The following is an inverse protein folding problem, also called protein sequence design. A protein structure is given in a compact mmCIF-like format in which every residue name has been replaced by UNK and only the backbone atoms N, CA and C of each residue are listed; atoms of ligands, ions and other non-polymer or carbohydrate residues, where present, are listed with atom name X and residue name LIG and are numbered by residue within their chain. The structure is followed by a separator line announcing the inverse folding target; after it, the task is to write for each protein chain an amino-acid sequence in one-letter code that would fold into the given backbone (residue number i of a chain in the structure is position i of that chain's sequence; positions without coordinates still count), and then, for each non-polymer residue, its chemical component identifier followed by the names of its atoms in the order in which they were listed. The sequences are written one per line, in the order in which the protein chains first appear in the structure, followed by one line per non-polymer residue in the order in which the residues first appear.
data_IF_570731295324
#
_entry.id   IF_570731295324
#
_cell.length_a   1.000
_cell.length_b   1.000
_cell.length_c   1.000
_cell.angle_alpha   90.00
_cell.angle_beta   90.00
_cell.angle_gamma   90.00
#
_symmetry.space_group_name_H-M   'P 1'
#
loop_
_entity.id
_entity.type
_entity.pdbx_description
1 polymer ?
#
# COMPACT_ATOMS: atom_id res chain seq x y z
N UNK A 1 11.62 -31.30 -0.25
CA UNK A 1 10.63 -30.86 0.63
C UNK A 1 10.43 -32.28 1.41
N UNK A 2 10.43 -32.34 2.82
CA UNK A 2 9.95 -33.28 3.86
C UNK A 2 8.37 -33.49 3.31
N UNK A 3 8.05 -34.92 2.83
CA UNK A 3 6.65 -35.44 2.84
C UNK A 3 5.57 -35.01 3.95
N UNK A 4 6.22 -35.27 5.15
CA UNK A 4 5.70 -35.16 6.28
C UNK A 4 4.88 -34.08 6.78
N UNK A 5 5.15 -32.58 6.16
CA UNK A 5 4.11 -31.88 6.67
C UNK A 5 3.52 -31.46 5.69
N UNK A 6 2.98 -32.17 4.37
CA UNK A 6 1.68 -31.49 3.87
C UNK A 6 0.54 -31.50 4.04
N UNK A 7 0.36 -32.27 4.92
CA UNK A 7 -1.19 -32.12 5.53
C UNK A 7 -1.16 -30.29 5.71
N UNK A 8 -0.10 -29.86 6.25
CA UNK A 8 -0.57 -28.29 6.25
C UNK A 8 -1.11 -27.55 5.01
N UNK A 9 -0.72 -28.13 3.50
CA UNK A 9 -1.13 -27.45 2.73
C UNK A 9 -2.78 -28.04 2.46
N UNK A 10 -3.40 -28.68 3.09
CA UNK A 10 -4.85 -29.16 2.86
C UNK A 10 -5.47 -28.56 4.00
N UNK A 11 -5.28 -27.46 4.71
CA UNK A 11 -5.59 -26.69 5.25
C UNK A 11 -6.90 -25.54 4.15
N UNK A 12 -7.77 -25.58 4.29
CA UNK A 12 -8.72 -24.65 3.55
C UNK A 12 -8.37 -23.41 4.03
N UNK A 13 -8.29 -22.76 5.19
CA UNK A 13 -7.36 -21.43 5.74
C UNK A 13 -5.73 -21.20 4.82
N UNK A 14 -5.01 -22.08 4.81
CA UNK A 14 -4.20 -21.36 4.37
C UNK A 14 -4.17 -21.96 2.99
N UNK A 15 -4.73 -22.80 2.33
CA UNK A 15 -4.63 -22.40 0.69
C UNK A 15 -5.60 -21.09 0.45
N UNK A 16 -6.73 -20.59 0.80
CA UNK A 16 -7.40 -19.47 0.96
C UNK A 16 -6.62 -18.15 0.78
N UNK A 17 -5.38 -17.89 1.65
CA UNK A 17 -4.49 -17.11 2.17
C UNK A 17 -3.20 -17.14 0.97
N UNK A 18 -2.99 -18.88 0.38
CA UNK A 18 -1.65 -18.65 -0.61
C UNK A 18 -2.18 -18.61 -1.93
N UNK A 19 -3.65 -18.46 -1.93
CA UNK A 19 -3.93 -18.18 -3.30
C UNK A 19 -4.71 -16.69 -3.25
N UNK A 20 -4.67 -16.08 -2.24
CA UNK A 20 -5.06 -14.10 -2.30
C UNK A 20 -3.49 -13.33 -2.10
N UNK A 21 -2.63 -14.45 -1.58
CA UNK A 21 -0.97 -13.82 -2.23
C UNK A 21 -0.74 -14.03 -3.13
N UNK A 22 -1.03 -15.30 -4.03
CA UNK A 22 -0.72 -15.13 -5.08
C UNK A 22 -1.46 -13.99 -6.54
N UNK A 23 -2.49 -13.96 -6.04
CA UNK A 23 -3.52 -13.09 -6.76
C UNK A 23 -3.37 -11.24 -6.30
N UNK A 24 -2.84 -11.06 -5.06
CA UNK A 24 -2.42 -10.27 -4.63
C UNK A 24 -0.99 -9.85 -5.26
N UNK A 25 -0.24 -11.21 -5.94
CA UNK A 25 0.95 -10.90 -6.16
C UNK A 25 1.27 -10.48 -7.53
N UNK A 26 -0.08 -11.25 -8.25
CA UNK A 26 -0.04 -10.96 -10.01
C UNK A 26 -0.37 -9.57 -10.14
N UNK A 27 -1.24 -8.98 -8.72
CA UNK A 27 -1.98 -7.86 -9.43
C UNK A 27 -1.07 -6.72 -9.37
N UNK A 28 0.02 -6.96 -8.00
CA UNK A 28 0.66 -5.45 -7.89
C UNK A 28 2.46 -6.01 -8.04
N UNK A 29 2.35 -6.73 -8.26
CA UNK A 29 4.16 -7.54 -8.09
C UNK A 29 5.20 -6.58 -8.52
N UNK A 30 4.72 -6.67 -10.17
CA UNK A 30 5.98 -5.49 -10.36
C UNK A 30 6.00 -4.01 -9.67
N UNK A 31 5.29 -3.62 -9.53
CA UNK A 31 5.20 -2.00 -8.22
C UNK A 31 5.33 -2.33 -6.67
N UNK A 32 5.51 -3.81 -6.26
CA UNK A 32 5.91 -3.95 -5.30
C UNK A 32 7.39 -4.49 -4.80
N UNK A 33 8.10 -4.77 -6.14
CA UNK A 33 9.29 -4.79 -6.63
C UNK A 33 9.90 -3.78 -6.59
N UNK A 34 9.50 -3.00 -6.87
CA UNK A 34 10.29 -1.77 -7.64
C UNK A 34 10.15 -0.68 -6.58
N UNK A 35 9.24 -0.65 -5.74
CA UNK A 35 9.17 0.47 -5.31
C UNK A 35 8.68 0.00 -3.33
N UNK A 36 8.26 -1.27 -2.98
CA UNK A 36 7.97 -1.35 -1.77
C UNK A 36 7.99 -2.75 -1.09
N UNK A 37 9.61 -2.58 -1.23
CA UNK A 37 9.62 -4.17 -0.86
C UNK A 37 9.20 -4.45 0.58
N UNK A 38 9.46 -3.69 1.50
CA UNK A 38 8.76 -3.95 3.11
C UNK A 38 7.66 -4.72 2.57
N UNK A 39 6.69 -4.30 1.93
CA UNK A 39 4.44 -5.28 1.86
C UNK A 39 5.13 -6.52 1.21
N UNK A 40 5.98 -6.96 0.25
CA UNK A 40 6.13 -8.16 0.88
C UNK A 40 6.67 -8.99 1.39
N UNK A 41 8.01 -8.17 2.57
CA UNK A 41 8.25 -9.19 3.64
C UNK A 41 6.39 -9.07 4.79
N UNK A 42 5.80 -8.12 4.91
CA UNK A 42 4.82 -7.71 6.00
C UNK A 42 3.89 -9.13 5.34
N UNK A 43 3.21 -9.26 4.18
CA UNK A 43 2.36 -9.89 3.44
C UNK A 43 2.96 -11.55 3.65
N UNK A 44 4.27 -11.59 3.28
CA UNK A 44 4.69 -12.94 3.43
C UNK A 44 4.83 -13.03 5.13
N UNK A 45 5.47 -12.20 6.49
CA UNK A 45 5.06 -12.50 7.66
C UNK A 45 3.35 -12.94 7.90
N UNK A 46 2.75 -12.46 7.36
CA UNK A 46 1.43 -12.67 7.64
C UNK A 46 0.87 -14.28 7.03
N UNK A 47 0.99 -14.33 6.06
CA UNK A 47 1.19 -16.07 5.70
C UNK A 47 2.15 -16.90 6.08
N UNK A 48 3.22 -16.73 6.70
CA UNK A 48 4.02 -17.72 7.75
C UNK A 48 3.38 -18.20 8.94
N UNK A 49 2.87 -16.97 9.34
CA UNK A 49 1.89 -16.86 10.73
C UNK A 49 0.85 -17.60 10.63
N UNK A 50 0.25 -17.57 9.74
CA UNK A 50 -1.08 -18.31 9.14
C UNK A 50 -0.36 -19.99 8.86
N UNK A 51 0.14 -20.11 8.44
CA UNK A 51 0.90 -21.33 8.30
C UNK A 51 1.30 -22.24 9.51
N UNK A 52 2.03 -21.19 10.71
CA UNK A 52 2.57 -22.03 11.61
C UNK A 52 1.44 -22.20 12.63
N UNK A 53 0.39 -21.42 12.79
CA UNK A 53 -0.62 -21.41 13.60
C UNK A 53 -1.82 -22.83 13.69
N UNK A 54 -1.67 -23.11 11.88
CA UNK A 54 -2.41 -24.29 11.52
C UNK A 54 -1.02 -25.58 11.63
N UNK A 55 -0.01 -25.20 11.65
CA UNK A 55 0.77 -26.46 11.21
C UNK A 55 1.59 -26.84 12.92
N UNK A 56 1.67 -25.78 14.11
CA UNK A 56 1.52 -26.05 15.41
C UNK A 56 0.26 -27.05 15.48
N UNK A 57 -1.17 -26.95 15.24
CA UNK A 57 -2.25 -27.76 15.76
C UNK A 57 -2.20 -28.55 15.04
N UNK A 58 -1.72 -28.97 13.89
CA UNK A 58 -1.58 -30.41 12.96
C UNK A 58 -0.49 -30.78 13.91
N UNK A 59 0.75 -30.56 13.79
CA UNK A 59 1.59 -31.33 14.28
C UNK A 59 2.28 -30.82 15.60
N UNK A 60 1.53 -31.17 16.53
CA UNK A 60 2.14 -30.44 18.28
C UNK A 60 3.45 -31.63 18.74
N UNK A 61 4.69 -30.78 19.13
CA UNK A 61 5.44 -31.35 19.58
C UNK A 61 6.85 -31.23 18.30
N UNK A 62 6.65 -30.95 16.89
CA UNK A 62 6.90 -30.96 16.03
C UNK A 62 7.35 -28.85 14.92
N UNK A 63 7.73 -28.33 16.37
CA UNK A 63 7.25 -26.95 15.94
C UNK A 63 8.49 -26.29 14.90
N UNK A 64 9.88 -27.24 15.28
CA UNK A 64 10.80 -26.71 14.62
C UNK A 64 10.76 -27.47 13.12
N UNK A 65 10.51 -28.28 12.56
CA UNK A 65 10.02 -29.10 11.77
C UNK A 65 8.71 -28.47 10.95
N UNK A 66 7.87 -27.75 11.63
CA UNK A 66 7.15 -27.30 10.80
C UNK A 66 7.26 -25.50 10.33
N UNK A 67 8.12 -25.24 11.24
CA UNK A 67 9.28 -23.85 10.87
C UNK A 67 9.59 -23.82 9.84
N UNK A 68 10.87 -24.66 9.65
CA UNK A 68 11.82 -25.11 8.21
C UNK A 68 10.91 -25.61 7.13
N UNK A 69 10.11 -26.17 7.17
CA UNK A 69 8.85 -26.47 6.00
C UNK A 69 8.37 -25.11 5.20
N UNK A 70 7.58 -24.38 6.37
CA UNK A 70 7.07 -23.23 5.97
C UNK A 70 7.92 -22.52 5.47
N UNK A 71 9.28 -22.26 6.10
CA UNK A 71 10.61 -21.00 5.41
C UNK A 71 10.46 -21.80 4.04
N UNK A 72 11.21 -23.33 3.85
CA UNK A 72 11.19 -23.73 2.71
C UNK A 72 10.30 -23.72 1.83
N UNK A 73 9.05 -23.86 2.06
CA UNK A 73 7.63 -23.77 0.85
C UNK A 73 7.37 -22.16 0.43
N UNK A 74 7.64 -21.08 1.65
CA UNK A 74 6.99 -19.68 0.89
C UNK A 74 8.37 -19.43 -0.04
N UNK A 75 9.64 -19.65 0.27
CA UNK A 75 10.97 -19.56 -0.32
C UNK A 75 10.77 -20.40 -1.81
N UNK A 76 10.20 -21.48 -1.77
CA UNK A 76 10.14 -21.72 -3.49
C UNK A 76 8.86 -21.20 -4.02
N UNK A 77 8.45 -20.65 -3.57
CA UNK A 77 6.48 -20.29 -3.84
C UNK A 77 6.75 -18.99 -4.39
N UNK A 78 7.81 -18.15 -3.73
CA UNK A 78 8.03 -16.72 -4.32
C UNK A 78 9.08 -16.83 -5.33
N UNK A 79 10.57 -17.81 -5.43
CA UNK A 79 10.88 -18.21 -6.64
C UNK A 79 10.05 -18.65 -7.70
N UNK A 80 9.17 -19.53 -7.34
CA UNK A 80 8.00 -19.37 -8.46
C UNK A 80 7.12 -18.79 -9.45
N UNK A 81 7.19 -17.15 -8.44
CA UNK A 81 6.57 -16.26 -8.20
C UNK A 81 7.69 -15.09 -9.14
N UNK A 82 8.86 -15.40 -9.51
CA UNK A 82 10.02 -14.56 -9.85
C UNK A 82 10.78 -13.44 -8.94
N UNK A 83 10.18 -13.82 -7.71
CA UNK A 83 11.21 -13.26 -6.86
C UNK A 83 11.78 -13.96 -6.33
N UNK A 84 13.49 -13.33 -6.05
CA UNK A 84 14.74 -13.78 -5.51
C UNK A 84 14.82 -13.44 -4.50
N UNK A 85 14.93 -14.28 -3.39
CA UNK A 85 14.40 -13.79 -1.86
C UNK A 85 15.86 -12.86 -0.81
N UNK A 86 16.56 -13.34 -1.35
CA UNK A 86 18.06 -12.76 -1.36
C UNK A 86 18.29 -11.45 -1.71
N UNK A 87 17.66 -10.78 -2.96
CA UNK A 87 17.57 -9.36 -3.26
C UNK A 87 16.75 -8.56 -2.31
N UNK A 88 16.17 -8.98 -1.63
CA UNK A 88 14.53 -8.45 -0.56
C UNK A 88 16.21 -7.89 0.67
N UNK A 89 16.05 -6.58 0.71
CA UNK A 89 16.58 -6.02 1.77
C UNK A 89 15.87 -4.97 2.78
N UNK A 90 14.76 -4.82 2.58
CA UNK A 90 13.98 -3.99 3.02
C UNK A 90 12.64 -4.87 3.67
N UNK A 91 12.48 -4.60 4.73
CA UNK A 91 11.51 -5.52 5.87
C UNK A 91 11.11 -4.55 7.06
N UNK A 92 9.71 -4.71 7.32
CA UNK A 92 9.03 -4.14 8.54
C UNK A 92 8.54 -5.32 9.54
N UNK A 93 9.37 -6.10 10.23
CA UNK A 93 8.91 -7.03 11.34
C UNK A 93 8.51 -6.66 12.96
N UNK A 94 8.09 -5.14 13.36
CA UNK A 94 8.52 -4.70 13.99
C UNK A 94 7.13 -5.10 14.70
N UNK A 95 7.24 -5.52 16.16
CA UNK A 95 5.77 -6.21 16.76
C UNK A 95 5.54 -7.08 16.14
N UNK A 96 6.02 -8.32 15.45
CA UNK A 96 6.17 -9.58 15.08
C UNK A 96 6.02 -10.73 16.16
N UNK A 97 5.50 -11.76 15.89
CA UNK A 97 5.79 -13.09 16.71
C UNK A 97 7.44 -13.57 16.18
N UNK A 98 7.92 -14.00 17.11
CA UNK A 98 9.56 -14.53 16.98
C UNK A 98 9.63 -15.42 16.24
N UNK A 99 8.77 -16.65 16.43
CA UNK A 99 8.77 -17.59 15.29
C UNK A 99 8.75 -17.27 13.89
N UNK A 100 7.38 -16.56 13.62
CA UNK A 100 7.23 -15.37 12.23
C UNK A 100 8.55 -14.79 12.00
N UNK A 101 9.18 -14.44 12.69
CA UNK A 101 10.58 -13.35 12.73
C UNK A 101 11.48 -14.51 12.16
N UNK A 102 11.62 -15.58 12.84
CA UNK A 102 12.71 -16.22 12.42
C UNK A 102 12.57 -17.10 11.29
N UNK A 103 10.78 -17.73 10.61
CA UNK A 103 10.71 -17.99 9.81
C UNK A 103 11.25 -17.38 8.60
N UNK A 104 10.75 -15.68 8.50
CA UNK A 104 10.73 -14.91 7.34
C UNK A 104 12.45 -14.13 7.46
N UNK A 105 13.16 -14.46 8.14
CA UNK A 105 14.62 -13.99 8.19
C UNK A 105 15.40 -15.14 7.40
N UNK A 106 14.85 -16.48 7.94
CA UNK A 106 15.18 -17.98 6.78
C UNK A 106 15.31 -17.25 5.63
N UNK A 107 13.42 -17.00 4.98
CA UNK A 107 13.15 -16.89 3.82
C UNK A 107 14.29 -15.20 2.75
N UNK A 108 14.13 -14.37 3.92
CA UNK A 108 15.17 -13.25 3.75
C UNK A 108 16.14 -12.67 4.28
N UNK A 109 17.33 -13.15 3.86
CA UNK A 109 18.51 -13.14 5.08
C UNK A 109 18.68 -12.17 4.94
N UNK A 110 19.21 -11.40 3.54
CA UNK A 110 19.36 -9.68 3.60
C UNK A 110 18.68 -8.81 4.69
N UNK A 111 16.97 -8.89 4.63
CA UNK A 111 16.58 -8.01 5.28
C UNK A 111 16.53 -7.12 6.80
N UNK A 112 16.88 -6.00 6.22
CA UNK A 112 17.72 -5.31 7.75
C UNK A 112 16.35 -5.07 8.18
N UNK A 113 15.60 -4.80 9.55
CA UNK A 113 15.01 -4.01 10.22
C UNK A 113 14.63 -2.74 9.78
N UNK A 114 13.68 -2.28 8.81
CA UNK A 114 13.80 -0.84 8.56
C UNK A 114 13.09 -0.67 9.59
N UNK A 115 14.17 0.50 10.70
CA UNK A 115 14.06 1.51 11.50
C UNK A 115 12.71 2.43 10.67
N UNK A 116 11.91 2.27 11.47
CA UNK A 116 10.83 3.83 11.06
C UNK A 116 11.58 4.41 11.69
N UNK A 117 11.42 6.20 11.24
CA UNK A 117 11.91 7.20 11.43
C UNK A 117 10.67 7.74 12.94
N UNK A 118 10.69 7.81 13.90
CA UNK A 118 9.39 7.87 14.98
C UNK A 118 8.69 9.40 14.31
N UNK A 119 7.52 9.18 14.90
CA UNK A 119 7.40 10.27 14.72
C UNK A 119 7.45 11.92 14.66
N UNK A 120 8.46 11.67 16.37
CA UNK A 120 9.25 13.13 16.74
C UNK A 120 10.27 12.68 15.48
N UNK A 121 11.06 11.93 15.28
CA UNK A 121 12.20 12.34 14.31
C UNK A 121 11.67 12.95 12.79
N UNK A 122 10.89 12.44 12.23
CA UNK A 122 9.95 12.83 11.16
C UNK A 122 9.59 14.44 11.20
N UNK A 123 8.97 14.66 12.65
CA UNK A 123 8.86 16.08 12.69
C UNK A 123 10.19 16.79 13.02
N UNK A 124 11.20 16.47 13.73
CA UNK A 124 12.51 16.70 13.30
C UNK A 124 12.90 17.16 12.34
N UNK A 125 13.16 16.24 11.47
CA UNK A 125 13.38 16.73 10.11
C UNK A 125 12.74 17.33 9.24
N UNK A 126 11.31 17.36 8.97
CA UNK A 126 10.42 18.59 8.54
C UNK A 126 10.53 19.78 8.90
N UNK A 127 11.00 20.17 10.26
CA UNK A 127 11.21 21.62 11.37
C UNK A 127 12.45 21.74 10.77
N UNK A 128 13.41 20.96 10.03
CA UNK A 128 15.26 20.99 9.98
C UNK A 128 14.82 21.24 8.47
N UNK A 129 14.52 20.48 7.33
CA UNK A 129 14.09 21.15 5.97
C UNK A 129 13.81 22.79 6.50
N UNK A 130 14.59 23.36 5.49
CA UNK A 130 14.35 24.96 5.67
C UNK A 130 13.26 24.59 4.06
N UNK A 131 12.44 26.08 4.50
CA UNK A 131 10.94 25.82 3.60
C UNK A 131 11.44 26.13 1.83
N UNK A 132 11.01 25.40 1.67
CA UNK A 132 11.42 24.89 0.05
C UNK A 132 9.56 25.94 -0.02
N UNK A 133 10.19 27.35 -0.06
CA UNK A 133 9.47 28.02 -0.98
C UNK A 133 9.45 27.89 -2.32
N UNK A 134 8.48 26.77 -2.85
CA UNK A 134 7.75 26.70 -4.05
C UNK A 134 7.05 27.79 -3.87
N UNK A 135 7.27 28.61 -4.70
CA UNK A 135 6.27 29.94 -5.42
C UNK A 135 5.72 29.04 -6.60
N UNK A 136 4.43 28.69 -5.94
CA UNK A 136 3.38 27.93 -6.91
C UNK A 136 2.77 29.89 -7.79
N UNK A 137 3.63 29.81 -8.81
CA UNK A 137 2.83 30.89 -9.17
C UNK A 137 1.44 30.90 -9.99
N UNK A 138 0.51 30.81 -8.97
CA UNK A 138 -0.78 31.22 -9.08
C UNK A 138 -0.71 32.14 -10.35
N UNK A 139 -1.50 31.61 -11.67
CA UNK A 139 -1.86 32.33 -12.90
C UNK A 139 -2.58 33.07 -12.05
N UNK A 140 -2.52 34.80 -11.78
CA UNK A 140 -3.05 35.70 -11.74
C UNK A 140 -4.68 35.36 -12.58
N UNK A 141 -5.44 35.16 -12.40
CA UNK A 141 -6.67 35.24 -12.94
C UNK A 141 -7.06 36.38 -13.60
N UNK A 142 -6.65 36.71 -14.71
CA UNK A 142 -7.26 38.17 -15.70
C UNK A 142 -8.76 38.00 -15.17
N UNK A 143 -9.22 38.55 -14.53
CA UNK A 143 -10.80 38.69 -14.77
C UNK A 143 -10.73 39.97 -15.47
N UNK A 144 -10.64 39.69 -16.69
CA UNK A 144 -11.26 40.90 -17.82
C UNK A 144 -12.34 41.76 -16.58
N UNK A 145 -12.87 42.69 -16.39
CA UNK A 145 -13.90 43.31 -16.08
C UNK A 145 -14.12 44.27 -17.25
N UNK A 146 -15.05 43.21 -18.31
CA UNK A 146 -15.53 44.07 -19.18
C UNK A 146 -16.33 45.33 -18.88
N UNK A 147 -16.06 46.52 -19.18
CA UNK A 147 -17.07 47.83 -18.96
C UNK A 147 -18.36 47.61 -19.52
N UNK A 148 -18.54 46.77 -20.64
CA UNK A 148 -19.92 46.73 -20.99
C UNK A 148 -20.45 46.11 -20.42
N UNK A 149 -20.88 45.44 -19.38
CA UNK A 149 -21.41 44.79 -18.72
C UNK A 149 -22.94 45.64 -18.06
N UNK A 150 -22.21 47.00 -17.41
CA UNK A 150 -23.47 47.80 -16.60
C UNK A 150 -24.14 48.35 -17.78
N UNK A 151 -24.03 48.65 -19.04
CA UNK A 151 -24.70 49.35 -19.89
C UNK A 151 -25.53 48.66 -20.87
N UNK A 152 -25.03 46.74 -20.96
CA UNK A 152 -25.93 45.91 -21.06
C UNK A 152 -27.18 45.64 -20.19
N UNK A 153 -26.58 46.21 -18.99
CA UNK A 153 -27.89 45.22 -18.46
C UNK A 153 -28.61 46.63 -18.41
N UNK A 154 -28.45 48.07 -18.48
CA UNK A 154 -29.25 49.10 -18.46
C UNK A 154 -29.62 49.39 -19.71
N UNK A 155 -29.47 48.77 -20.82
CA UNK A 155 -30.01 48.74 -21.71
C UNK A 155 -31.03 47.90 -21.59
N UNK A 156 -30.70 46.35 -21.09
CA UNK A 156 -31.87 45.38 -21.26
C UNK A 156 -33.95 45.91 -19.99
N UNK A 157 -32.97 46.77 -19.32
CA UNK A 157 -33.58 47.07 -18.07
C UNK A 157 -34.85 47.96 -18.78
N UNK A 158 -34.14 49.09 -19.65
CA UNK A 158 -34.96 49.79 -20.28
C UNK A 158 -36.06 49.19 -21.30
N UNK A 159 -35.33 48.03 -21.99
CA UNK A 159 -36.07 47.61 -22.78
C UNK A 159 -37.35 46.52 -22.15
N UNK A 160 -37.11 46.28 -21.08
CA UNK A 160 -38.10 45.42 -20.84
C UNK A 160 -39.24 46.40 -19.83
N UNK A 161 -38.98 47.52 -19.57
CA UNK A 161 -39.52 48.45 -18.84
C UNK A 161 -40.72 49.11 -20.03
N UNK A 162 -40.14 49.32 -20.92
CA UNK A 162 -40.46 49.73 -22.21
C UNK A 162 -41.63 48.97 -22.45
N UNK A 163 -41.62 47.37 -22.30
CA UNK A 163 -41.82 46.55 -23.24
C UNK A 163 -43.50 46.31 -21.71
N UNK A 164 -43.03 46.38 -20.97
CA UNK A 164 -43.94 46.28 -19.40
C UNK A 164 -45.17 47.24 -19.98
N UNK A 165 -44.48 48.99 -20.35
CA UNK A 165 -45.64 49.96 -20.08
C UNK A 165 -46.19 49.54 -21.47
N UNK A 166 -46.02 48.94 -22.59
CA UNK A 166 -46.74 48.83 -23.71
C UNK A 166 -47.66 47.10 -23.69
N UNK A 167 -47.66 46.79 -23.01
CA UNK A 167 -48.51 45.10 -22.12
C UNK A 167 -49.50 45.93 -21.71
N UNK A 168 -49.02 46.95 -20.02
CA UNK A 168 -50.14 47.46 -19.51
C UNK A 168 -51.25 48.78 -20.05
N UNK A 169 -50.59 48.97 -21.38
CA UNK A 169 -51.46 50.53 -21.79
C UNK A 169 -52.69 49.63 -22.80
N UNK A 170 -52.49 48.33 -23.06
CA UNK A 170 -53.80 47.59 -23.61
C UNK A 170 -54.46 46.97 -22.58
#
# INVERSE_FOLDING_TARGET
MSQEFKGLLESNRVQAELRDFEEWFKKYGEHILEYEESKLVIRTAWLARVMLDEGYALFPGQEEGVRTFVASFIADKLRGLGVDPRQVTRGDLHGTRQDVVEVVTRIYPNVQQTDRPSVTSILQQELAKPPKVEWVVVPALRVERSRARPLVALLLTLLLSSLLIILLSR
#
